data_IF_171816077082
#
_entry.id   IF_171816077082
#
_cell.length_a   1.000
_cell.length_b   1.000
_cell.length_c   1.000
_cell.angle_alpha   90.00
_cell.angle_beta   90.00
_cell.angle_gamma   90.00
#
_symmetry.space_group_name_H-M   'P 1'
#
loop_
_entity.id
_entity.type
_entity.pdbx_description
1 polymer ?
#
# COMPACT_ATOMS: atom_id res chain seq x y z
N UNK A 1 -62.48 -22.42 11.54
CA UNK A 1 -60.45 -22.35 11.54
C UNK A 1 -60.15 -20.99 12.09
N UNK A 2 -60.52 -20.20 12.63
CA UNK A 2 -60.43 -18.84 13.59
C UNK A 2 -59.45 -18.91 14.58
N UNK A 3 -59.74 -19.47 15.80
CA UNK A 3 -58.94 -19.73 16.97
C UNK A 3 -57.68 -20.24 17.03
N UNK A 4 -57.36 -21.00 16.20
CA UNK A 4 -56.20 -21.53 16.27
C UNK A 4 -55.01 -20.74 15.16
N UNK A 5 -55.28 -19.83 14.48
CA UNK A 5 -54.27 -18.54 14.04
C UNK A 5 -54.09 -17.85 15.03
N UNK A 6 -54.75 -17.24 15.20
CA UNK A 6 -54.90 -16.01 16.66
C UNK A 6 -54.34 -16.55 17.94
N UNK A 7 -54.40 -17.49 17.75
CA UNK A 7 -53.71 -18.49 19.01
C UNK A 7 -52.15 -18.74 18.95
N UNK A 8 -51.75 -19.06 17.58
CA UNK A 8 -50.61 -18.81 17.19
C UNK A 8 -49.80 -17.88 16.76
N UNK A 9 -50.52 -16.31 16.52
CA UNK A 9 -50.03 -15.38 17.01
C UNK A 9 -50.05 -14.73 17.85
N UNK A 10 -50.76 -14.99 18.46
CA UNK A 10 -50.69 -14.28 20.44
C UNK A 10 -49.09 -15.42 21.21
N UNK A 11 -48.87 -16.66 20.56
CA UNK A 11 -47.93 -17.25 21.40
C UNK A 11 -46.48 -16.38 20.69
N UNK A 12 -47.07 -16.36 19.28
CA UNK A 12 -45.64 -16.29 18.66
C UNK A 12 -45.04 -14.29 18.97
N UNK A 13 -46.19 -13.61 19.37
CA UNK A 13 -45.96 -12.42 19.93
C UNK A 13 -45.36 -12.11 21.60
N UNK A 14 -46.03 -13.55 22.38
CA UNK A 14 -45.62 -13.64 23.41
C UNK A 14 -44.20 -13.81 23.55
N UNK A 15 -43.77 -14.77 22.37
CA UNK A 15 -42.21 -15.26 22.57
C UNK A 15 -41.31 -14.30 21.90
N UNK A 16 -41.85 -13.44 21.58
CA UNK A 16 -40.98 -12.04 20.87
C UNK A 16 -40.56 -11.45 22.27
N UNK A 17 -41.88 -10.75 22.71
CA UNK A 17 -41.54 -10.16 24.01
C UNK A 17 -40.56 -10.36 25.11
N UNK A 18 -40.89 -12.49 25.26
CA UNK A 18 -39.21 -12.77 25.91
C UNK A 18 -38.16 -12.30 25.50
N UNK A 19 -37.94 -12.61 24.03
CA UNK A 19 -36.86 -12.27 23.53
C UNK A 19 -36.39 -10.84 23.58
N UNK A 20 -37.08 -9.95 23.75
CA UNK A 20 -37.05 -8.38 24.21
C UNK A 20 -36.41 -8.22 25.30
N UNK A 21 -36.75 -9.01 25.99
CA UNK A 21 -36.80 -9.07 27.63
C UNK A 21 -35.49 -9.75 28.19
N UNK A 22 -35.00 -11.21 27.57
CA UNK A 22 -33.78 -11.45 27.67
C UNK A 22 -32.56 -10.75 26.82
N UNK A 23 -32.55 -9.77 25.68
CA UNK A 23 -32.42 -9.14 25.12
C UNK A 23 -31.64 -7.86 26.02
N UNK A 24 -32.57 -7.27 26.63
CA UNK A 24 -32.70 -6.02 27.50
C UNK A 24 -31.85 -6.44 28.99
N UNK A 25 -32.16 -7.95 29.23
CA UNK A 25 -31.23 -8.16 30.58
C UNK A 25 -29.43 -9.00 30.09
N UNK A 26 -28.87 -9.12 28.44
CA UNK A 26 -28.10 -9.41 28.18
C UNK A 26 -27.56 -7.80 27.95
N UNK A 27 -28.29 -6.61 27.37
CA UNK A 27 -27.68 -5.50 27.26
C UNK A 27 -27.28 -4.65 28.71
N UNK A 28 -27.88 -5.37 30.03
CA UNK A 28 -27.47 -4.70 31.25
C UNK A 28 -26.07 -5.88 31.52
N UNK A 29 -26.22 -6.39 31.16
CA UNK A 29 -24.67 -7.19 31.38
C UNK A 29 -23.45 -7.04 30.42
N UNK A 30 -24.05 -6.15 29.80
CA UNK A 30 -23.05 -5.62 29.02
C UNK A 30 -22.45 -6.76 27.51
N UNK A 31 -23.11 -7.70 27.34
CA UNK A 31 -23.21 -9.09 26.41
C UNK A 31 -24.16 -7.91 25.13
N UNK A 32 -23.16 -7.53 24.60
CA UNK A 32 -23.81 -6.94 23.58
C UNK A 32 -23.77 -7.29 21.86
N UNK A 33 -23.42 -8.49 22.08
CA UNK A 33 -23.57 -9.56 20.83
C UNK A 33 -24.79 -10.80 21.00
N UNK A 34 -24.83 -11.16 22.29
CA UNK A 34 -26.27 -11.78 22.61
C UNK A 34 -27.39 -10.88 22.45
N UNK A 35 -27.07 -9.84 23.33
CA UNK A 35 -28.30 -8.77 23.18
C UNK A 35 -29.06 -8.68 21.56
N UNK A 36 -28.20 -8.82 20.78
CA UNK A 36 -28.65 -8.23 19.24
C UNK A 36 -28.97 -9.65 18.54
N UNK A 37 -28.67 -11.00 19.30
CA UNK A 37 -29.14 -11.91 18.53
C UNK A 37 -30.34 -11.97 18.74
N UNK A 38 -31.01 -12.13 20.18
CA UNK A 38 -31.97 -11.65 21.51
C UNK A 38 -33.40 -10.89 20.80
N UNK A 39 -33.06 -9.78 19.92
CA UNK A 39 -33.57 -8.85 19.24
C UNK A 39 -33.80 -9.36 17.70
N UNK A 40 -32.46 -10.08 17.40
CA UNK A 40 -33.46 -10.02 15.57
C UNK A 40 -34.01 -11.47 16.12
N UNK A 41 -33.95 -12.20 17.12
CA UNK A 41 -35.16 -13.16 17.37
C UNK A 41 -36.27 -12.82 17.00
N UNK A 42 -36.17 -11.69 18.43
CA UNK A 42 -37.90 -10.98 18.16
C UNK A 42 -38.17 -10.33 17.22
N UNK A 43 -37.66 -9.68 16.12
CA UNK A 43 -37.63 -8.99 15.07
C UNK A 43 -38.18 -10.21 13.80
N UNK A 44 -37.33 -11.91 13.99
CA UNK A 44 -38.30 -12.28 13.41
C UNK A 44 -39.82 -13.19 13.21
N UNK A 45 -39.74 -12.88 14.19
CA UNK A 45 -40.87 -12.81 14.96
C UNK A 45 -42.38 -11.52 14.79
N UNK A 46 -41.69 -10.68 14.65
CA UNK A 46 -42.60 -9.03 15.06
C UNK A 46 -41.62 -8.43 14.04
N UNK A 47 -41.24 -8.50 12.74
CA UNK A 47 -40.40 -7.12 11.94
C UNK A 47 -40.52 -6.09 12.22
N UNK A 48 -41.90 -5.47 12.59
CA UNK A 48 -42.54 -4.39 12.08
C UNK A 48 -42.16 -3.82 13.34
N UNK A 49 -41.56 -4.22 14.55
CA UNK A 49 -42.14 -3.63 15.99
C UNK A 49 -40.34 -2.63 16.01
N UNK A 50 -40.86 -1.42 15.82
CA UNK A 50 -39.99 -0.11 16.43
C UNK A 50 -39.62 -0.17 18.03
N UNK A 51 -40.03 -1.06 18.70
CA UNK A 51 -39.13 -1.06 20.16
C UNK A 51 -37.81 -1.50 20.18
N UNK A 52 -38.48 -2.95 19.23
CA UNK A 52 -37.39 -4.26 19.33
C UNK A 52 -36.19 -3.22 17.61
N UNK A 53 -36.48 -3.25 16.80
CA UNK A 53 -35.46 -2.27 15.69
C UNK A 53 -34.86 -0.85 16.98
N UNK A 54 -35.50 -0.33 17.54
CA UNK A 54 -34.63 0.95 18.78
C UNK A 54 -33.62 0.09 19.89
N UNK A 55 -34.18 -1.29 20.53
CA UNK A 55 -33.39 -1.67 21.29
C UNK A 55 -32.23 -2.51 20.62
N UNK A 56 -32.45 -3.04 19.38
CA UNK A 56 -31.43 -3.49 18.88
C UNK A 56 -30.09 -2.24 18.11
N UNK A 57 -30.81 -1.21 17.55
CA UNK A 57 -29.98 -0.08 17.52
C UNK A 57 -29.05 0.13 18.53
N UNK A 58 -29.58 0.38 19.36
CA UNK A 58 -29.02 0.96 20.85
C UNK A 58 -27.81 -0.41 21.20
N UNK A 59 -27.98 -2.13 21.19
CA UNK A 59 -27.33 -2.61 21.67
C UNK A 59 -26.28 -3.22 20.08
N UNK A 60 -26.40 -2.43 18.99
CA UNK A 60 -25.47 -1.69 18.03
C UNK A 60 -24.50 -1.35 17.81
N UNK A 61 -24.91 -0.24 18.60
CA UNK A 61 -24.03 1.54 19.25
C UNK A 61 -23.41 0.88 20.14
N UNK A 62 -23.67 0.22 21.21
CA UNK A 62 -22.52 -0.67 22.23
C UNK A 62 -21.80 -1.30 21.60
N UNK A 63 -22.20 -2.40 20.56
CA UNK A 63 -21.20 -2.91 20.20
C UNK A 63 -20.24 -2.65 18.80
N UNK A 64 -19.70 -1.04 18.85
CA UNK A 64 -19.42 -0.43 18.23
C UNK A 64 -19.61 -0.34 16.01
N UNK A 65 -20.86 -0.60 15.85
CA UNK A 65 -21.48 -1.57 14.36
C UNK A 65 -22.45 -0.19 14.44
N UNK A 66 -21.54 1.26 14.28
CA UNK A 66 -22.61 2.07 14.05
C UNK A 66 -23.25 2.15 12.86
N UNK A 67 -22.76 1.85 11.81
CA UNK A 67 -23.67 1.75 10.14
C UNK A 67 -24.97 0.89 10.04
N UNK A 68 -24.81 -0.47 10.78
CA UNK A 68 -26.22 -1.20 11.16
C UNK A 68 -26.85 -0.67 12.48
N UNK A 69 -26.58 0.49 13.44
CA UNK A 69 -27.32 0.72 14.22
C UNK A 69 -28.20 2.13 13.58
N UNK A 70 -27.75 2.65 12.99
CA UNK A 70 -28.56 3.56 11.61
C UNK A 70 -29.39 3.19 11.07
N UNK A 71 -29.21 2.14 10.36
CA UNK A 71 -30.39 1.45 9.61
C UNK A 71 -31.24 0.60 10.50
N UNK A 72 -31.27 0.09 11.85
CA UNK A 72 -32.19 -0.16 12.60
C UNK A 72 -33.31 1.11 13.08
N UNK A 73 -32.00 2.26 12.94
CA UNK A 73 -33.09 3.55 13.89
C UNK A 73 -33.89 4.15 12.53
N UNK A 74 -33.62 3.95 11.50
CA UNK A 74 -34.18 4.94 10.01
C UNK A 74 -35.58 3.53 9.89
N UNK A 75 -35.47 2.31 9.89
CA UNK A 75 -36.43 1.06 9.97
C UNK A 75 -37.36 1.37 11.27
N UNK A 76 -36.63 1.86 12.22
CA UNK A 76 -37.74 2.27 13.43
C UNK A 76 -38.53 3.64 13.40
N UNK A 77 -38.17 4.86 12.95
CA UNK A 77 -38.66 5.87 12.37
C UNK A 77 -39.66 4.95 10.95
N UNK A 78 -39.23 4.62 10.15
CA UNK A 78 -40.26 4.21 8.89
C UNK A 78 -41.52 3.57 9.94
N UNK A 79 -41.06 2.30 10.64
CA UNK A 79 -42.37 1.66 11.75
C UNK A 79 -43.43 2.58 12.53
N UNK A 80 -42.59 3.72 13.03
CA UNK A 80 -43.21 4.47 14.04
C UNK A 80 -42.64 6.42 13.98
N UNK A 81 -43.55 6.77 12.84
CA UNK A 81 -42.98 7.87 12.21
C UNK A 81 -43.35 9.16 13.82
N UNK A 82 -44.03 9.08 14.57
CA UNK A 82 -44.28 9.62 15.37
C UNK A 82 -43.51 9.66 17.04
N UNK A 83 -42.53 8.54 16.91
CA UNK A 83 -41.96 8.36 17.81
C UNK A 83 -41.12 9.06 17.88
N UNK A 84 -40.84 9.68 19.08
CA UNK A 84 -39.28 10.24 19.58
C UNK A 84 -38.18 9.37 19.44
N UNK A 85 -38.43 8.47 20.30
CA UNK A 85 -37.27 7.66 20.60
C UNK A 85 -36.40 7.60 19.18
N UNK A 86 -37.47 6.86 18.02
CA UNK A 86 -36.35 6.25 16.91
C UNK A 86 -35.63 7.84 16.24
N UNK A 87 -36.17 8.64 16.09
CA UNK A 87 -35.00 9.87 16.25
C UNK A 87 -34.32 9.62 17.04
N UNK A 88 -33.85 9.79 18.52
CA UNK A 88 -32.99 9.77 19.48
C UNK A 88 -32.08 8.13 18.78
N UNK A 89 -32.79 7.54 18.41
CA UNK A 89 -30.93 6.10 18.12
C UNK A 89 -31.07 6.29 16.83
N UNK A 90 -31.60 7.30 15.65
CA UNK A 90 -30.91 7.59 14.67
C UNK A 90 -29.94 8.57 14.96
N UNK A 91 -29.71 9.74 15.64
CA UNK A 91 -29.34 11.15 16.15
C UNK A 91 -28.06 10.32 16.94
N UNK A 92 -28.23 9.23 17.86
CA UNK A 92 -26.86 8.90 18.10
C UNK A 92 -25.88 8.25 17.21
N UNK A 93 -26.19 7.37 16.36
CA UNK A 93 -25.91 6.80 15.40
C UNK A 93 -25.33 7.57 14.28
N UNK A 94 -25.44 8.70 14.33
CA UNK A 94 -25.26 9.45 13.19
C UNK A 94 -24.32 10.49 13.78
N UNK A 95 -24.18 10.61 15.30
CA UNK A 95 -23.20 11.32 16.40
C UNK A 95 -21.84 10.63 16.32
N UNK A 96 -22.27 9.18 16.77
CA UNK A 96 -21.11 8.26 16.85
C UNK A 96 -20.66 8.36 15.16
N UNK A 97 -21.00 8.28 14.10
CA UNK A 97 -20.44 8.46 12.74
C UNK A 97 -19.65 9.66 12.19
N UNK A 98 -19.49 10.77 13.82
CA UNK A 98 -19.11 11.94 13.33
C UNK A 98 -19.79 12.98 12.62
N UNK A 99 -20.90 12.48 11.78
CA UNK A 99 -22.02 13.22 10.82
C UNK A 99 -22.73 13.97 12.04
N UNK A 100 -21.90 15.07 12.30
CA UNK A 100 -22.73 16.01 13.48
C UNK A 100 -23.83 16.88 13.03
N UNK A 101 -23.90 17.27 11.80
CA UNK A 101 -24.75 18.32 11.18
C UNK A 101 -26.08 17.29 11.23
N UNK A 102 -25.89 15.96 10.68
CA UNK A 102 -27.07 14.99 10.84
C UNK A 102 -27.78 15.01 11.48
N UNK A 103 -26.96 14.73 12.66
CA UNK A 103 -27.07 14.26 13.89
C UNK A 103 -28.09 15.34 14.62
N UNK A 104 -27.75 16.51 14.65
CA UNK A 104 -28.46 17.81 14.82
C UNK A 104 -29.77 18.06 14.10
N UNK A 105 -30.18 17.79 12.70
CA UNK A 105 -30.97 17.76 12.31
C UNK A 105 -32.07 16.76 12.58
N UNK A 106 -31.80 15.78 12.86
CA UNK A 106 -32.63 14.40 13.05
C UNK A 106 -33.13 14.68 14.26
N UNK A 107 -31.91 14.94 15.42
CA UNK A 107 -32.63 15.49 17.07
C UNK A 107 -33.73 16.46 16.86
N UNK A 108 -33.24 17.43 16.01
CA UNK A 108 -35.02 18.62 16.03
C UNK A 108 -35.79 17.91 15.02
N UNK A 109 -35.79 17.34 14.61
CA UNK A 109 -36.70 16.20 13.72
C UNK A 109 -37.69 15.57 15.52
N UNK A 110 -36.57 15.06 16.10
CA UNK A 110 -37.26 14.44 17.42
C UNK A 110 -37.87 15.20 18.30
N UNK A 111 -37.41 16.53 18.21
CA UNK A 111 -38.15 17.68 19.20
C UNK A 111 -39.97 17.98 18.27
N UNK A 112 -39.60 17.83 17.28
CA UNK A 112 -40.85 18.45 16.54
C UNK A 112 -41.78 17.67 16.73
N UNK A 113 -41.63 15.83 17.30
CA UNK A 113 -42.69 14.89 17.73
C UNK A 113 -43.06 15.32 19.10
N UNK A 114 -41.72 15.29 19.83
CA UNK A 114 -41.84 15.79 21.52
C UNK A 114 -41.12 17.35 21.82
N UNK A 115 -42.01 18.60 21.54
CA UNK A 115 -41.30 19.59 21.85
C UNK A 115 -40.60 20.17 23.47
N UNK A 116 -40.96 18.85 24.42
CA UNK A 116 -40.82 19.17 25.94
C UNK A 116 -39.45 18.15 25.80
N UNK A 117 -38.71 17.16 25.55
CA UNK A 117 -37.59 16.43 25.84
C UNK A 117 -36.64 16.99 25.91
N UNK A 118 -36.35 16.63 27.70
CA UNK A 118 -35.22 16.84 27.91
C UNK A 118 -33.80 16.53 27.33
N UNK A 119 -33.97 15.08 27.25
CA UNK A 119 -33.00 13.93 26.42
C UNK A 119 -32.42 14.39 25.26
N UNK A 120 -33.50 14.84 24.25
CA UNK A 120 -33.32 15.56 23.10
C UNK A 120 -32.25 16.44 22.96
N UNK A 121 -33.19 17.32 23.97
CA UNK A 121 -31.92 18.86 24.14
C UNK A 121 -30.68 18.81 24.62
N UNK A 122 -30.58 17.77 25.94
CA UNK A 122 -29.55 17.22 26.44
C UNK A 122 -28.38 16.70 24.87
N UNK A 123 -29.17 16.06 24.24
CA UNK A 123 -27.93 15.60 22.87
C UNK A 123 -27.80 16.65 22.14
N UNK A 124 -28.28 17.50 21.42
CA UNK A 124 -28.44 18.17 20.64
C UNK A 124 -27.04 19.20 21.20
N UNK A 125 -26.86 19.43 22.93
CA UNK A 125 -26.25 20.23 23.21
C UNK A 125 -24.84 19.55 23.02
N UNK A 126 -24.96 18.34 23.64
CA UNK A 126 -23.73 17.19 23.55
C UNK A 126 -23.14 17.18 22.14
N UNK A 127 -23.88 17.35 20.80
CA UNK A 127 -23.83 17.19 19.14
C UNK A 127 -23.10 18.45 18.99
N UNK A 128 -23.51 19.59 19.43
CA UNK A 128 -22.83 20.75 18.74
C UNK A 128 -21.27 20.74 19.78
N UNK A 129 -21.39 20.15 21.64
CA UNK A 129 -20.05 20.74 21.70
C UNK A 129 -18.93 19.85 21.17
N UNK A 130 -19.67 18.76 20.62
CA UNK A 130 -18.86 17.34 20.15
C UNK A 130 -18.03 17.96 18.59
N UNK A 131 -18.89 18.69 17.95
CA UNK A 131 -18.21 19.30 16.64
C UNK A 131 -17.77 20.17 16.69
N UNK A 132 -18.34 21.42 17.76
CA UNK A 132 -16.99 22.27 18.08
C UNK A 132 -15.43 21.55 18.97
N UNK A 133 -15.62 20.44 19.29
CA UNK A 133 -14.09 20.07 19.95
C UNK A 133 -13.59 19.63 18.56
N UNK A 134 -14.28 18.48 17.52
CA UNK A 134 -13.72 18.12 16.43
C UNK A 134 -13.17 18.93 15.29
N UNK A 135 -13.76 20.05 15.50
CA UNK A 135 -13.60 21.33 14.38
C UNK A 135 -12.39 21.68 14.46
N UNK A 136 -12.04 21.99 16.12
CA UNK A 136 -10.97 22.40 16.79
C UNK A 136 -9.58 21.57 16.84
N UNK A 137 -9.51 20.33 16.79
CA UNK A 137 -9.02 19.32 16.68
C UNK A 137 -8.51 19.07 15.10
N UNK A 138 -9.33 18.89 14.33
CA UNK A 138 -8.89 19.20 12.63
C UNK A 138 -8.46 20.38 12.24
N UNK A 139 -8.46 21.83 13.03
CA UNK A 139 -7.69 22.59 12.54
C UNK A 139 -6.06 22.73 12.87
N UNK A 140 -6.18 22.05 14.26
CA UNK A 140 -5.07 21.89 15.03
C UNK A 140 -4.19 20.99 13.91
N UNK A 141 -4.49 19.47 13.79
CA UNK A 141 -4.23 18.50 12.93
C UNK A 141 -3.41 19.41 11.37
N UNK A 142 -3.86 20.09 10.64
CA UNK A 142 -3.98 20.48 9.58
C UNK A 142 -2.99 21.68 9.58
N UNK A 143 -3.15 22.39 11.01
CA UNK A 143 -1.96 23.14 11.35
C UNK A 143 -0.67 22.59 11.62
N UNK A 144 -0.49 21.89 11.78
CA UNK A 144 0.76 20.74 12.02
C UNK A 144 1.28 20.35 10.64
N UNK A 145 -0.03 19.73 9.88
CA UNK A 145 0.99 19.64 8.64
C UNK A 145 1.03 20.47 7.61
N UNK A 146 0.73 21.75 7.70
CA UNK A 146 0.95 22.56 7.27
C UNK A 146 2.19 23.24 7.89
N UNK A 147 2.97 23.42 9.10
CA UNK A 147 3.96 23.94 9.63
C UNK A 147 5.15 22.53 9.05
N UNK A 148 4.76 21.12 9.23
CA UNK A 148 5.90 20.23 8.48
C UNK A 148 6.01 20.74 7.06
N UNK A 149 4.93 20.79 6.32
CA UNK A 149 5.43 21.07 5.01
C UNK A 149 6.12 22.68 4.70
N UNK A 150 6.01 23.37 5.43
CA UNK A 150 6.54 24.85 5.27
C UNK A 150 8.06 25.02 5.84
N UNK A 151 8.07 23.52 7.18
CA UNK A 151 9.64 23.63 7.63
C UNK A 151 10.38 22.71 6.32
N UNK A 152 9.92 21.63 5.83
CA UNK A 152 10.45 20.80 4.55
C UNK A 152 10.43 21.71 3.22
N UNK A 153 9.71 22.80 2.89
CA UNK A 153 9.83 24.12 1.91
C UNK A 153 11.06 24.60 2.31
N UNK A 154 10.98 25.27 3.47
CA UNK A 154 12.32 26.26 3.95
C UNK A 154 13.49 25.40 4.45
N UNK A 155 13.70 23.64 4.47
CA UNK A 155 14.68 22.42 4.15
C UNK A 155 15.16 22.80 2.83
N UNK A 156 14.17 22.43 2.21
CA UNK A 156 14.67 22.35 0.92
C UNK A 156 15.21 23.07 0.28
N UNK A 157 14.34 24.79 0.66
CA UNK A 157 15.04 25.81 -0.32
C UNK A 157 16.68 26.22 0.63
N UNK A 158 17.03 26.33 1.81
CA UNK A 158 18.05 26.58 2.07
C UNK A 158 19.32 25.30 1.81
N UNK A 159 18.93 23.73 1.31
CA UNK A 159 19.92 23.12 0.10
C UNK A 159 20.17 23.94 -1.32
N UNK A 160 18.59 24.14 -1.94
CA UNK A 160 18.87 25.16 -2.76
C UNK A 160 19.94 26.34 -3.26
N UNK A 161 19.73 27.03 -1.83
CA UNK A 161 20.44 28.45 -1.82
C UNK A 161 22.22 27.75 -1.47
N UNK A 162 22.07 26.92 -1.11
CA UNK A 162 23.36 26.16 -0.27
C UNK A 162 23.92 25.34 -1.69
N UNK A 163 23.36 24.94 -2.45
CA UNK A 163 23.91 24.74 -3.87
C UNK A 163 24.19 25.32 -4.74
N UNK A 164 23.54 26.47 -4.76
CA UNK A 164 23.26 27.63 -5.67
C UNK A 164 24.89 28.26 -5.39
N UNK A 165 25.28 28.87 -4.15
CA UNK A 165 26.03 28.81 -3.26
C UNK A 165 27.35 28.49 -3.57
N UNK A 166 27.51 26.87 -3.66
CA UNK A 166 28.43 26.32 -4.16
C UNK A 166 28.47 26.29 -5.03
N UNK A 167 27.65 26.33 -6.77
CA UNK A 167 27.86 26.62 -7.67
C UNK A 167 28.22 27.43 -8.48
N UNK A 168 27.57 29.09 -7.42
CA UNK A 168 29.21 30.26 -7.99
C UNK A 168 30.36 30.01 -7.32
N UNK A 169 30.87 29.69 -6.49
CA UNK A 169 31.97 29.23 -5.88
C UNK A 169 32.75 28.34 -7.02
N UNK A 170 32.35 27.34 -7.61
CA UNK A 170 32.95 26.70 -8.35
C UNK A 170 33.16 27.16 -9.55
N UNK A 171 31.87 28.08 -10.12
CA UNK A 171 32.42 28.77 -11.28
C UNK A 171 33.32 29.82 -10.84
N UNK A 172 33.75 30.43 -9.93
CA UNK A 172 34.75 31.08 -9.57
C UNK A 172 36.12 30.62 -9.32
N UNK A 173 36.06 30.04 -8.76
CA UNK A 173 37.38 28.83 -8.82
C UNK A 173 37.79 28.15 -10.51
N UNK A 174 36.98 27.75 -11.20
CA UNK A 174 37.40 27.66 -12.34
C UNK A 174 37.86 28.85 -12.88
N UNK A 175 37.05 30.01 -13.14
CA UNK A 175 37.55 31.16 -13.51
C UNK A 175 39.02 31.67 -12.84
N UNK A 176 38.90 31.48 -11.75
CA UNK A 176 41.03 31.53 -11.21
C UNK A 176 41.87 30.49 -11.81
N UNK A 177 41.29 29.33 -12.25
CA UNK A 177 41.96 28.00 -12.31
C UNK A 177 42.10 28.69 -14.01
N UNK A 178 41.43 28.80 -14.79
CA UNK A 178 41.47 29.41 -16.25
C UNK A 178 42.42 31.18 -16.53
N UNK A 179 42.59 31.84 -15.44
CA UNK A 179 43.25 33.03 -15.58
C UNK A 179 44.63 32.27 -14.74
N UNK A 180 44.80 31.40 -14.57
CA UNK A 180 46.23 30.75 -13.84
C UNK A 180 46.63 29.85 -15.12
N UNK A 181 45.99 29.09 -15.66
CA UNK A 181 46.58 28.24 -16.61
C UNK A 181 46.66 28.91 -17.95
N UNK A 182 47.37 29.93 -18.16
CA UNK A 182 48.48 30.24 -19.83
C UNK A 182 49.47 28.95 -19.61
N UNK A 183 48.81 27.76 -19.38
CA UNK A 183 50.44 27.06 -19.69
C UNK A 183 50.01 25.98 -20.50
N UNK A 184 50.34 26.17 -21.55
CA UNK A 184 49.61 25.04 -22.94
C UNK A 184 49.57 23.96 -22.14
N UNK A 185 48.60 23.02 -22.35
CA UNK A 185 48.28 21.57 -22.08
C UNK A 185 49.52 20.79 -22.59
N UNK A 186 50.14 20.13 -22.25
CA UNK A 186 51.58 19.57 -22.37
C UNK A 186 50.91 17.99 -23.13
N UNK A 187 51.10 17.66 -24.60
CA UNK A 187 50.33 16.53 -25.92
C UNK A 187 50.69 15.28 -24.71
N UNK A 188 49.71 14.34 -24.57
CA UNK A 188 49.54 13.50 -24.00
C UNK A 188 51.18 12.51 -24.46
N UNK A 189 51.88 12.69 -23.09
CA UNK A 189 53.07 11.79 -23.35
C UNK A 189 52.39 10.67 -22.79
N UNK A 190 52.51 9.41 -24.04
CA UNK A 190 52.06 7.82 -23.73
C UNK A 190 52.75 7.29 -22.41
N UNK A 191 52.51 7.46 -21.79
CA UNK A 191 53.26 6.47 -20.19
C UNK A 191 53.37 5.17 -20.85
N UNK A 192 54.24 4.88 -21.15
CA UNK A 192 54.53 2.94 -21.18
C UNK A 192 54.27 2.44 -19.29
N UNK A 193 52.70 2.18 -19.20
CA UNK A 193 52.66 0.96 -18.30
C UNK A 193 53.74 0.32 -17.80
N UNK A 194 54.50 0.08 -16.80
CA UNK A 194 54.66 -1.02 -16.68
C UNK A 194 54.38 -2.30 -16.69
N UNK A 195 54.69 -3.45 -16.99
CA UNK A 195 53.99 -4.99 -17.76
C UNK A 195 53.70 -5.02 -16.16
N UNK A 196 52.25 -5.36 -16.48
CA UNK A 196 51.50 -5.85 -15.13
C UNK A 196 51.60 -7.46 -15.06
N UNK A 197 52.40 -7.93 -14.00
CA UNK A 197 52.62 -9.44 -13.84
C UNK A 197 51.06 -10.03 -13.01
N UNK A 198 51.27 -10.94 -13.92
CA UNK A 198 49.67 -11.79 -13.77
C UNK A 198 49.74 -12.65 -12.68
N UNK A 199 50.97 -12.75 -11.95
CA UNK A 199 51.02 -14.52 -11.80
C UNK A 199 51.10 -15.65 -11.63
N UNK A 200 50.40 -16.68 -10.97
CA UNK A 200 50.17 -18.08 -11.41
C UNK A 200 48.40 -17.95 -11.87
N UNK A 201 48.36 -19.30 -12.45
CA UNK A 201 46.44 -19.72 -12.61
C UNK A 201 46.10 -19.97 -10.91
N UNK A 202 46.31 -20.51 -10.48
CA UNK A 202 45.89 -20.62 -9.14
C UNK A 202 45.99 -19.43 -7.60
N UNK A 203 47.02 -18.31 -7.87
CA UNK A 203 46.90 -17.25 -7.19
C UNK A 203 46.22 -16.28 -7.45
N UNK A 204 45.52 -16.44 -9.01
CA UNK A 204 44.06 -15.81 -9.61
C UNK A 204 43.10 -15.92 -9.05
N UNK A 205 42.84 -17.42 -9.28
CA UNK A 205 41.74 -18.58 -8.52
C UNK A 205 41.86 -17.77 -6.54
N UNK A 206 42.74 -17.82 -6.31
CA UNK A 206 42.59 -17.66 -4.66
C UNK A 206 42.43 -15.73 -4.45
N UNK A 207 43.23 -15.06 -5.51
CA UNK A 207 42.67 -13.96 -5.26
C UNK A 207 41.40 -13.52 -5.68
N UNK A 208 40.62 -13.91 -6.72
CA UNK A 208 39.07 -13.86 -7.25
C UNK A 208 37.99 -13.79 -6.14
N UNK A 209 38.24 -15.37 -5.31
CA UNK A 209 37.84 -16.13 -4.65
C UNK A 209 38.16 -15.66 -2.75
N UNK A 210 39.08 -14.84 -2.88
CA UNK A 210 39.36 -14.25 -1.22
C UNK A 210 37.80 -14.10 -0.40
N UNK A 211 38.07 -14.08 0.91
CA UNK A 211 37.22 -13.46 2.15
C UNK A 211 36.46 -12.74 1.35
N UNK A 212 35.17 -12.73 1.60
CA UNK A 212 34.61 -10.91 1.07
C UNK A 212 34.76 -10.96 -0.55
N UNK A 213 34.96 -11.74 -1.43
CA UNK A 213 34.80 -11.51 -2.70
C UNK A 213 33.74 -10.63 -3.53
N UNK A 214 32.29 -11.15 -3.08
CA UNK A 214 31.55 -10.58 -3.09
C UNK A 214 31.28 -9.01 -3.22
N UNK A 215 32.17 -8.35 -2.26
CA UNK A 215 32.26 -7.26 -2.31
C UNK A 215 33.43 -6.50 -2.88
N UNK A 216 34.58 -7.26 -2.66
CA UNK A 216 35.71 -6.43 -3.16
C UNK A 216 35.69 -6.37 -5.03
N UNK A 217 35.17 -7.84 -5.22
CA UNK A 217 35.08 -8.06 -6.76
C UNK A 217 34.04 -7.03 -7.48
N UNK A 218 33.35 -6.27 -6.60
CA UNK A 218 32.12 -5.04 -7.12
C UNK A 218 33.12 -3.48 -7.94
N UNK A 219 33.93 -3.61 -7.75
CA UNK A 219 35.10 -2.73 -8.62
C UNK A 219 35.71 -3.86 -9.57
N UNK A 220 35.54 -3.36 -11.21
CA UNK A 220 35.86 -3.93 -12.45
C UNK A 220 37.17 -3.75 -12.67
N UNK A 221 37.72 -2.57 -12.06
CA UNK A 221 39.23 -2.37 -12.35
C UNK A 221 40.02 -3.05 -11.91
N UNK A 222 39.74 -3.01 -10.67
CA UNK A 222 40.46 -4.56 -9.18
C UNK A 222 40.39 -5.53 -9.85
N UNK A 223 39.51 -6.22 -10.44
CA UNK A 223 38.80 -7.75 -10.74
C UNK A 223 40.25 -7.61 -12.30
N UNK A 224 39.77 -6.57 -13.29
CA UNK A 224 40.56 -6.86 -14.54
C UNK A 224 42.11 -6.37 -14.16
N UNK A 225 42.02 -5.91 -12.89
CA UNK A 225 43.78 -5.50 -12.90
C UNK A 225 44.29 -4.23 -13.67
N UNK A 226 43.06 -3.38 -14.01
CA UNK A 226 43.71 -2.44 -14.42
C UNK A 226 43.56 -1.06 -13.99
N UNK A 227 44.05 0.11 -14.37
CA UNK A 227 43.99 1.32 -13.62
C UNK A 227 42.58 2.21 -14.50
N UNK A 228 42.23 3.25 -13.40
CA UNK A 228 41.42 3.79 -14.49
C UNK A 228 41.34 4.56 -15.38
N UNK A 229 42.18 4.64 -15.77
CA UNK A 229 42.66 5.26 -16.90
C UNK A 229 42.58 4.20 -18.43
N UNK A 230 41.86 3.53 -18.23
CA UNK A 230 42.50 2.01 -19.16
C UNK A 230 41.78 2.02 -20.48
N UNK A 231 42.41 1.37 -22.04
CA UNK A 231 41.38 1.84 -22.77
C UNK A 231 40.95 0.49 -23.31
N UNK A 232 39.99 0.71 -24.26
CA UNK A 232 39.14 -0.59 -24.35
C UNK A 232 39.86 -1.60 -24.75
N UNK A 233 41.22 -1.53 -25.82
CA UNK A 233 42.00 -2.64 -25.77
C UNK A 233 42.54 -3.18 -25.18
N UNK A 234 43.30 -2.52 -24.08
CA UNK A 234 43.95 -2.90 -22.36
C UNK A 234 42.95 -3.71 -21.52
N UNK A 235 41.18 -3.69 -21.51
CA UNK A 235 40.48 -4.07 -21.10
C UNK A 235 40.35 -5.36 -22.20
N UNK A 236 39.82 -5.32 -22.94
CA UNK A 236 40.03 -6.81 -23.74
C UNK A 236 41.19 -7.74 -23.44
N UNK A 237 42.15 -7.28 -23.51
CA UNK A 237 43.67 -8.01 -23.58
C UNK A 237 43.67 -8.77 -21.75
N UNK A 238 43.13 -8.02 -20.92
CA UNK A 238 43.35 -8.24 -19.84
C UNK A 238 42.29 -9.15 -19.52
N UNK A 239 41.08 -9.54 -20.15
CA UNK A 239 40.13 -9.80 -19.70
C UNK A 239 40.44 -11.19 -20.72
N UNK A 240 40.70 -11.22 -21.90
CA UNK A 240 41.37 -12.61 -22.94
C UNK A 240 42.64 -13.31 -21.85
N UNK A 241 43.40 -12.84 -20.98
CA UNK A 241 44.57 -13.81 -20.37
C UNK A 241 43.71 -13.66 -19.12
N UNK A 242 43.00 -13.29 -18.57
CA UNK A 242 42.96 -13.61 -17.27
C UNK A 242 41.83 -14.61 -17.02
N UNK A 243 40.96 -14.73 -18.34
CA UNK A 243 39.89 -15.82 -18.91
C UNK A 243 40.44 -16.79 -19.21
N UNK A 244 41.38 -16.47 -19.73
CA UNK A 244 42.46 -18.03 -20.34
C UNK A 244 43.11 -18.66 -19.36
N UNK A 245 43.48 -17.90 -17.74
CA UNK A 245 44.03 -18.48 -16.94
C UNK A 245 42.96 -18.76 -15.94
N UNK A 246 41.96 -18.79 -15.75
CA UNK A 246 41.22 -19.41 -14.32
C UNK A 246 39.95 -19.87 -15.73
N UNK A 247 39.91 -20.07 -17.30
CA UNK A 247 39.28 -20.94 -17.02
C UNK A 247 39.07 -22.18 -17.21
N UNK A 248 37.44 -23.17 -16.70
CA UNK A 248 37.23 -23.99 -16.27
C UNK A 248 38.18 -25.16 -16.80
N UNK A 249 38.33 -25.33 -18.24
CA UNK A 249 38.76 -26.70 -18.81
C UNK A 249 40.09 -26.53 -18.67
N UNK A 250 40.73 -25.67 -18.66
CA UNK A 250 42.32 -24.97 -18.69
C UNK A 250 42.89 -25.57 -17.40
N UNK A 251 42.49 -25.83 -15.96
CA UNK A 251 42.16 -25.25 -14.70
C UNK A 251 41.72 -26.23 -14.26
N UNK A 252 42.27 -27.44 -13.31
CA UNK A 252 41.50 -28.57 -12.58
C UNK A 252 41.17 -28.12 -10.86
N UNK A 253 40.99 -26.96 -10.75
CA UNK A 253 40.29 -26.40 -9.46
C UNK A 253 38.88 -26.13 -9.80
N UNK A 254 38.08 -27.11 -9.24
CA UNK A 254 36.64 -26.81 -9.23
C UNK A 254 36.25 -25.42 -8.96
N UNK A 255 36.73 -24.57 -8.50
CA UNK A 255 36.57 -23.08 -8.10
C UNK A 255 36.93 -22.25 -9.57
N UNK A 256 37.61 -22.68 -10.03
CA UNK A 256 37.68 -22.11 -11.55
C UNK A 256 36.49 -21.56 -12.11
N UNK A 257 35.63 -22.06 -12.17
CA UNK A 257 34.25 -21.40 -12.55
C UNK A 257 33.58 -20.23 -12.01
N UNK A 258 33.87 -20.22 -10.70
CA UNK A 258 33.37 -18.74 -9.71
C UNK A 258 34.17 -18.10 -10.25
N UNK A 259 35.09 -18.34 -10.55
CA UNK A 259 36.90 -17.03 -10.60
C UNK A 259 36.73 -16.50 -11.99
N UNK A 260 36.06 -17.66 -12.60
CA UNK A 260 35.43 -17.17 -14.52
C UNK A 260 34.16 -16.44 -14.60
N UNK A 261 33.37 -16.56 -13.86
CA UNK A 261 32.40 -15.69 -14.08
C UNK A 261 32.47 -14.91 -13.34
N UNK A 262 33.10 -14.42 -12.31
CA UNK A 262 33.38 -12.88 -11.65
C UNK A 262 34.48 -12.01 -12.68
N UNK A 263 35.26 -12.69 -13.35
CA UNK A 263 35.83 -11.86 -14.21
C UNK A 263 35.37 -11.57 -15.51
N UNK A 264 33.78 -12.09 -15.88
CA UNK A 264 33.30 -12.14 -17.17
C UNK A 264 32.21 -11.14 -16.44
N UNK A 265 31.57 -11.36 -14.76
CA UNK A 265 30.80 -9.77 -15.01
C UNK A 265 31.60 -8.31 -15.29
N UNK A 266 32.72 -8.28 -14.93
CA UNK A 266 34.02 -7.18 -14.84
C UNK A 266 33.87 -6.41 -15.91
N UNK A 267 34.26 -7.32 -17.24
CA UNK A 267 34.17 -7.38 -18.63
C UNK A 267 32.81 -6.60 -19.04
N UNK A 268 31.84 -7.63 -18.30
CA UNK A 268 30.40 -6.96 -19.01
C UNK A 268 29.99 -5.77 -18.66
N UNK A 269 30.40 -5.59 -17.13
CA UNK A 269 29.99 -4.12 -16.99
C UNK A 269 30.67 -3.25 -17.80
N UNK A 270 32.59 -3.07 -18.46
CA UNK A 270 33.30 -2.78 -18.44
C UNK A 270 33.33 -1.88 -20.44
N UNK A 271 32.43 -3.37 -20.50
CA UNK A 271 31.62 -3.24 -22.01
C UNK A 271 30.70 -1.92 -22.13
N UNK A 272 30.02 -1.72 -21.71
CA UNK A 272 29.36 -0.74 -21.67
C UNK A 272 29.85 0.72 -21.09
N UNK A 273 29.87 1.58 -21.88
CA UNK A 273 30.56 2.65 -21.57
C UNK A 273 29.99 3.71 -20.30
N UNK A 274 28.76 3.81 -20.38
CA UNK A 274 27.56 4.57 -19.46
C UNK A 274 28.44 4.12 -17.79
N UNK A 275 28.23 2.48 -18.17
CA UNK A 275 28.86 1.97 -16.69
C UNK A 275 30.12 2.21 -16.45
N UNK A 276 31.11 2.12 -17.22
CA UNK A 276 32.27 2.29 -17.04
C UNK A 276 32.51 3.61 -16.56
N UNK A 277 31.92 4.84 -17.14
CA UNK A 277 31.77 6.26 -16.81
C UNK A 277 31.68 6.46 -15.10
N UNK A 278 30.53 5.40 -14.90
CA UNK A 278 29.88 5.93 -13.60
C UNK A 278 30.73 4.83 -12.40
N UNK A 279 31.51 3.79 -12.74
CA UNK A 279 32.54 3.66 -12.20
C UNK A 279 33.39 4.07 -12.02
N UNK A 280 34.32 5.11 -13.05
CA UNK A 280 35.59 5.74 -12.79
C UNK A 280 34.88 7.21 -12.27
N UNK A 281 33.55 7.56 -11.74
CA UNK A 281 33.46 8.86 -11.25
C UNK A 281 33.17 8.60 -9.72
N UNK A 282 32.60 7.61 -9.39
CA UNK A 282 32.50 6.78 -8.07
C UNK A 282 33.78 6.36 -7.57
N UNK A 283 35.08 5.92 -8.11
CA UNK A 283 36.16 6.08 -8.09
C UNK A 283 36.87 7.12 -7.59
N UNK A 284 36.91 8.46 -8.36
CA UNK A 284 37.64 9.62 -8.28
C UNK A 284 36.95 10.22 -7.11
N UNK A 285 35.60 10.53 -6.68
CA UNK A 285 34.74 11.17 -6.02
C UNK A 285 35.43 10.30 -4.43
N UNK A 286 35.59 9.21 -4.23
CA UNK A 286 35.64 8.34 -3.33
C UNK A 286 37.70 8.28 -2.58
N UNK A 287 38.36 8.99 -3.75
CA UNK A 287 39.57 9.39 -3.64
C UNK A 287 39.70 11.28 -3.50
N UNK A 288 39.08 12.08 -3.96
CA UNK A 288 38.96 13.06 -3.72
C UNK A 288 38.09 13.21 -2.27
N UNK A 289 37.08 12.78 -1.83
CA UNK A 289 36.74 12.89 -0.51
C UNK A 289 37.91 12.03 0.29
N UNK A 290 38.38 11.21 0.18
CA UNK A 290 39.88 10.97 1.09
C UNK A 290 40.89 12.16 1.48
N UNK A 291 41.28 12.44 -0.16
CA UNK A 291 42.21 14.05 -0.06
C UNK A 291 41.87 14.98 0.82
N UNK A 292 40.59 15.36 0.54
CA UNK A 292 40.03 16.28 1.58
C UNK A 292 40.19 16.17 2.75
N UNK A 293 39.66 14.70 3.42
CA UNK A 293 39.40 14.31 4.85
C UNK A 293 41.08 14.39 5.12
N UNK A 294 41.92 14.07 4.45
CA UNK A 294 43.57 14.00 4.99
C UNK A 294 44.05 15.41 5.18
N UNK A 295 43.39 16.08 4.15
CA UNK A 295 44.06 17.81 3.98
C UNK A 295 43.92 18.11 5.65
N UNK A 296 42.56 17.81 5.88
CA UNK A 296 41.55 18.43 6.97
C UNK A 296 42.58 17.78 8.46
N UNK A 297 42.88 16.89 8.53
CA UNK A 297 43.53 16.03 9.55
C UNK A 297 45.32 16.43 9.50
N UNK A 298 45.61 17.07 8.35
CA UNK A 298 47.07 17.29 8.37
C UNK A 298 47.30 18.58 9.27
N UNK A 299 45.90 19.43 9.40
CA UNK A 299 45.89 20.51 10.31
C UNK A 299 45.97 20.60 11.30
N UNK A 300 45.80 19.31 11.69
CA UNK A 300 45.85 19.17 13.53
C UNK A 300 47.18 17.91 13.86
N UNK A 301 47.16 16.90 12.61
CA UNK A 301 48.12 15.31 13.04
C UNK A 301 49.73 16.14 12.28
N UNK A 302 50.75 15.23 12.43
CA UNK A 302 51.61 15.30 11.73
C UNK A 302 51.85 14.17 10.52
N UNK A 303 52.14 13.85 9.29
CA UNK A 303 52.17 12.89 8.42
C UNK A 303 52.45 12.03 8.88
N UNK A 304 53.36 11.37 9.86
CA UNK A 304 53.87 10.25 10.47
C UNK A 304 52.84 9.58 11.44
N UNK A 305 51.77 10.75 11.69
CA UNK A 305 50.29 9.97 12.74
C UNK A 305 49.41 9.29 11.85
N UNK A 306 49.86 9.61 10.82
CA UNK A 306 48.83 9.46 9.79
C UNK A 306 48.58 8.25 8.96
N UNK A 307 47.17 7.06 8.78
CA UNK A 307 47.73 6.50 7.87
C UNK A 307 47.91 6.23 6.53
N UNK A 308 48.26 5.21 6.08
CA UNK A 308 48.48 5.66 4.16
C UNK A 308 47.47 5.78 3.13
N UNK A 309 48.14 7.10 2.73
CA UNK A 309 46.99 6.88 1.58
C UNK A 309 46.54 6.05 0.72
N UNK A 310 47.48 5.16 0.51
CA UNK A 310 46.80 4.36 -0.65
C UNK A 310 45.97 2.99 0.00
N UNK A 311 45.90 3.07 1.32
CA UNK A 311 45.49 2.16 1.89
C UNK A 311 44.00 2.33 2.75
N UNK A 312 43.79 3.97 2.55
CA UNK A 312 42.63 4.58 2.73
C UNK A 312 42.31 4.94 1.70
N UNK A 313 42.44 4.98 0.39
CA UNK A 313 41.80 5.29 -1.21
C UNK A 313 41.20 3.77 -1.45
N UNK A 314 41.94 2.60 -1.33
CA UNK A 314 41.04 1.17 -1.45
C UNK A 314 40.02 1.03 -0.50
N UNK A 315 40.36 1.52 0.90
CA UNK A 315 39.32 1.33 1.93
C UNK A 315 37.55 2.40 1.49
N UNK A 316 37.93 3.69 1.09
CA UNK A 316 37.34 4.03 0.65
C UNK A 316 36.20 3.90 -0.74
N UNK A 317 37.31 3.23 -1.93
CA UNK A 317 36.59 3.17 -3.45
C UNK A 317 35.84 1.87 -2.92
N UNK A 318 36.52 0.93 -1.96
CA UNK A 318 35.43 -0.72 -1.58
C UNK A 318 34.29 -0.27 -0.62
N UNK A 319 34.14 0.72 -0.17
CA UNK A 319 32.92 1.51 0.69
C UNK A 319 32.13 1.74 -0.60
N UNK A 320 32.51 2.50 -1.45
CA UNK A 320 32.14 3.59 -2.16
C UNK A 320 31.01 2.49 -3.22
N UNK A 321 31.77 1.36 -3.43
CA UNK A 321 31.02 -0.01 -4.26
C UNK A 321 29.98 -0.25 -3.63
N UNK A 322 30.14 -0.59 -2.51
CA UNK A 322 29.14 -1.73 -1.38
C UNK A 322 28.69 -0.80 -1.04
N UNK A 323 28.27 0.39 -0.67
CA UNK A 323 27.18 1.26 -0.50
C UNK A 323 26.21 1.66 -2.05
N UNK A 324 26.91 1.74 -2.82
CA UNK A 324 25.94 1.77 -4.32
C UNK A 324 25.35 0.19 -4.60
N UNK A 325 26.21 -0.78 -4.30
CA UNK A 325 25.35 -2.35 -4.23
C UNK A 325 24.34 -2.38 -3.19
N UNK A 326 24.62 -1.77 -2.02
CA UNK A 326 23.49 -2.18 -1.11
C UNK A 326 22.18 -0.99 -1.48
N UNK A 327 22.49 0.01 -2.00
CA UNK A 327 21.26 0.92 -2.47
C UNK A 327 20.96 0.22 -3.56
N UNK A 328 21.36 -0.22 -4.61
CA UNK A 328 20.35 -1.32 -5.93
C UNK A 328 19.53 -2.14 -5.28
N UNK A 329 20.24 -3.14 -4.05
CA UNK A 329 19.42 -4.23 -3.76
C UNK A 329 18.22 -3.67 -2.69
N UNK A 330 18.64 -2.66 -1.93
CA UNK A 330 17.47 -1.70 -0.98
C UNK A 330 16.15 -1.34 -2.49
N UNK A 331 16.80 -0.42 -3.29
CA UNK A 331 15.45 0.19 -4.15
C UNK A 331 14.34 -1.68 -4.94
N UNK A 332 15.88 -2.56 -5.25
CA UNK A 332 14.74 -4.05 -5.69
C UNK A 332 14.09 -4.56 -4.49
N UNK A 333 14.24 -4.99 -3.55
CA UNK A 333 13.37 -5.14 -2.20
C UNK A 333 12.43 -4.21 -2.06
N UNK A 334 12.32 -2.69 -2.05
CA UNK A 334 11.16 -2.22 -2.26
C UNK A 334 10.34 -2.23 -3.38
N UNK A 335 10.69 -2.35 -4.54
CA UNK A 335 10.23 -2.99 -5.64
C UNK A 335 9.27 -4.16 -5.47
N UNK A 336 9.95 -5.35 -5.63
CA UNK A 336 9.44 -6.74 -5.03
C UNK A 336 8.45 -6.67 -3.80
N UNK A 337 8.69 -5.95 -2.81
CA UNK A 337 7.92 -6.10 -1.90
C UNK A 337 6.14 -5.06 -2.15
N UNK A 338 6.60 -3.73 -3.14
CA UNK A 338 5.72 -3.10 -3.49
C UNK A 338 4.70 -4.18 -4.36
N UNK A 339 5.21 -4.53 -5.78
CA UNK A 339 4.43 -6.19 -6.50
C UNK A 339 3.72 -6.78 -6.04
N UNK A 340 4.53 -7.56 -4.81
CA UNK A 340 3.44 -8.51 -3.58
C UNK A 340 2.28 -7.83 -3.37
N UNK A 341 2.00 -6.65 -2.86
CA UNK A 341 0.82 -5.92 -2.52
C UNK A 341 0.01 -5.90 -3.41
N UNK A 342 0.70 -5.39 -4.27
CA UNK A 342 0.02 -4.79 -5.79
C UNK A 342 -0.99 -6.84 -6.04
N UNK A 343 -0.16 -7.96 -5.96
CA UNK A 343 -0.81 -8.92 -5.95
C UNK A 343 -1.69 -9.39 -5.55
N UNK A 344 -1.27 -9.00 -3.86
CA UNK A 344 -2.33 -9.25 -2.68
C UNK A 344 -3.59 -8.79 -2.79
N UNK A 345 -3.56 -7.51 -3.61
CA UNK A 345 -5.00 -6.69 -3.70
C UNK A 345 -5.69 -6.93 -4.81
N UNK A 346 -5.02 -7.44 -5.95
CA UNK A 346 -5.76 -7.96 -6.91
C UNK A 346 -6.24 -9.20 -6.56
N UNK A 347 -5.47 -10.07 -6.04
CA UNK A 347 -6.06 -11.58 -5.23
C UNK A 347 -7.25 -11.09 -4.32
N UNK A 348 -7.39 -10.30 -3.88
CA UNK A 348 -8.70 -10.20 -2.27
C UNK A 348 -9.38 -9.14 -3.21
N UNK A 349 -9.23 -8.28 -4.14
CA UNK A 349 -10.48 -7.67 -5.30
C UNK A 349 -10.90 -8.98 -5.95
N UNK A 350 -10.72 -9.66 -6.76
CA UNK A 350 -11.03 -11.30 -7.33
C UNK A 350 -11.87 -11.68 -6.14
N UNK A 351 -11.56 -11.84 -4.95
CA UNK A 351 -12.21 -12.68 -3.80
C UNK A 351 -13.42 -11.87 -3.20
N UNK A 352 -13.16 -10.25 -3.31
CA UNK A 352 -14.39 -9.91 -2.63
C UNK A 352 -15.67 -9.90 -3.98
N UNK A 353 -15.16 -10.12 -5.06
CA UNK A 353 -16.05 -9.76 -6.47
C UNK A 353 -16.73 -11.14 -6.32
N UNK A 354 -15.62 -12.33 -6.13
CA UNK A 354 -16.58 -13.81 -5.79
C UNK A 354 -17.51 -13.98 -5.00
N UNK A 355 -17.04 -13.43 -3.16
CA UNK A 355 -18.14 -13.32 -2.85
C UNK A 355 -19.19 -12.50 -2.79
N UNK A 356 -19.03 -11.48 -3.60
CA UNK A 356 -20.21 -10.67 -3.97
C UNK A 356 -21.35 -11.43 -4.97
N UNK A 357 -20.83 -11.76 -5.64
CA UNK A 357 -21.46 -12.74 -6.79
C UNK A 357 -21.98 -14.01 -6.11
N UNK A 358 -21.23 -14.60 -4.83
CA UNK A 358 -22.19 -15.33 -4.20
C UNK A 358 -23.23 -15.64 -3.03
N UNK A 359 -23.14 -14.31 -2.64
CA UNK A 359 -23.67 -13.28 -2.37
C UNK A 359 -25.14 -12.76 -2.84
N UNK A 360 -25.31 -12.10 -3.60
CA UNK A 360 -26.31 -11.69 -4.80
C UNK A 360 -26.77 -13.29 -5.01
N UNK A 361 -26.20 -14.36 -5.57
CA UNK A 361 -26.58 -15.55 -6.43
C UNK A 361 -27.66 -16.28 -4.77
N UNK A 362 -27.11 -16.35 -3.55
CA UNK A 362 -27.83 -17.04 -2.46
C UNK A 362 -28.97 -15.69 -2.18
N UNK A 363 -28.56 -14.42 -2.03
CA UNK A 363 -29.87 -13.46 -1.97
C UNK A 363 -30.76 -13.95 -3.26
N UNK A 364 -31.03 -13.71 -4.43
CA UNK A 364 -31.90 -14.31 -5.25
C UNK A 364 -32.32 -15.54 -5.13
N UNK A 365 -31.61 -16.83 -4.69
CA UNK A 365 -32.41 -17.86 -3.93
C UNK A 365 -33.02 -18.19 -2.93
N UNK A 366 -32.77 -17.32 -1.82
CA UNK A 366 -33.93 -16.85 -0.71
C UNK A 366 -34.78 -15.70 -1.03
N UNK A 367 -34.54 -15.05 -2.11
CA UNK A 367 -35.95 -14.23 -2.82
C UNK A 367 -36.92 -14.87 -3.46
N UNK A 368 -36.15 -16.58 -4.23
CA UNK A 368 -36.78 -17.46 -5.03
C UNK A 368 -37.70 -18.30 -3.75
N UNK A 369 -37.40 -18.58 -2.42
CA UNK A 369 -37.67 -19.34 -1.25
C UNK A 369 -39.20 -18.27 -0.74
N UNK A 370 -38.84 -17.01 -1.06
CA UNK A 370 -39.91 -16.56 0.08
C UNK A 370 -41.12 -16.17 -1.12
N UNK A 371 -40.59 -16.11 -2.42
CA UNK A 371 -41.57 -16.32 -3.61
C UNK A 371 -42.54 -17.59 -3.00
N UNK A 372 -41.57 -18.51 -3.19
CA UNK A 372 -42.49 -20.33 -2.87
C UNK A 372 -42.96 -19.95 -2.11
N UNK A 373 -42.58 -19.93 -1.07
CA UNK A 373 -43.45 -19.21 0.56
C UNK A 373 -44.16 -19.05 0.46
N UNK A 374 -44.31 -17.58 0.10
CA UNK A 374 -45.57 -16.91 -0.24
C UNK A 374 -46.82 -17.85 -0.49
N UNK A 375 -46.34 -18.16 -2.15
CA UNK A 375 -46.94 -18.66 -3.03
C UNK A 375 -47.61 -19.73 -2.43
N UNK A 376 -47.21 -20.59 -1.67
CA UNK A 376 -47.08 -21.55 -0.87
C UNK A 376 -47.88 -21.74 0.82
N UNK A 377 -48.27 -20.41 1.72
CA UNK A 377 -48.65 -20.10 2.80
C UNK A 377 -50.13 -19.38 1.94
N UNK A 378 -50.18 -18.27 0.78
CA UNK A 378 -51.42 -18.55 0.22
C UNK A 378 -52.15 -19.43 -0.74
N UNK A 379 -51.36 -20.96 -0.54
CA UNK A 379 -52.35 -22.32 -1.06
C UNK A 379 -52.69 -22.77 0.46
N UNK A 380 -52.79 -22.55 1.07
CA UNK A 380 -53.45 -23.39 2.58
C UNK A 380 -54.19 -22.15 2.95
N UNK A 381 -54.54 -21.05 2.69
CA UNK A 381 -55.28 -19.94 3.18
C UNK A 381 -56.25 -20.17 1.96
N UNK A 382 -56.05 -20.65 1.34
CA UNK A 382 -57.66 -20.86 0.28
C UNK A 382 -57.65 -22.62 -0.59
N UNK A 383 -58.47 -23.32 0.21
CA UNK A 383 -58.14 -24.57 -0.13
C UNK A 383 -59.11 -24.87 -1.90
N UNK A 384 -59.37 -23.95 -2.00
CA UNK A 384 -60.12 -23.77 -3.35
C UNK A 384 -59.25 -23.27 -4.81
N UNK A 385 -58.36 -22.57 -4.39
CA UNK A 385 -57.17 -21.65 -5.07
C UNK A 385 -56.82 -22.53 -6.22
N UNK A 386 -57.37 -23.08 -7.58
CA UNK A 386 -55.83 -23.93 -8.82
C UNK A 386 -54.68 -23.39 -8.58
N UNK A 387 -53.57 -24.15 -8.40
CA UNK A 387 -52.18 -23.62 -8.90
C UNK A 387 -51.98 -23.81 -10.36
N UNK A 388 -51.73 -22.40 -10.60
CA UNK A 388 -51.69 -22.08 -11.93
C UNK A 388 -50.25 -23.55 -12.65
N UNK A 389 -50.61 -24.47 -13.13
CA UNK A 389 -50.20 -24.74 -13.92
C UNK A 389 -49.23 -24.42 -14.80
N UNK A 390 -47.79 -24.33 -15.10
CA UNK A 390 -47.44 -23.91 -15.60
C UNK A 390 -48.15 -25.15 -17.10
N UNK A 391 -48.15 -24.10 -18.54
CA UNK A 391 -48.36 -24.92 -19.28
C UNK A 391 -47.64 -26.24 -20.20
N UNK A 392 -47.86 -27.71 -19.87
CA UNK A 392 -47.88 -28.48 -20.88
C UNK A 392 -46.88 -29.06 -21.76
N UNK A 393 -46.80 -27.55 -22.67
CA UNK A 393 -46.15 -27.35 -24.13
C UNK A 393 -45.28 -26.48 -24.18
N UNK A 394 -44.57 -26.11 -23.27
CA UNK A 394 -43.44 -25.20 -23.44
C UNK A 394 -41.92 -26.37 -22.97
N UNK A 395 -41.53 -27.91 -24.00
CA UNK A 395 -40.47 -27.94 -24.26
C UNK A 395 -39.45 -27.47 -23.41
N UNK A 396 -38.33 -27.79 -22.79
CA UNK A 396 -37.07 -26.64 -22.74
C UNK A 396 -36.55 -26.12 -24.03
N UNK A 397 -36.72 -25.27 -24.15
CA UNK A 397 -35.27 -24.64 -25.24
C UNK A 397 -34.37 -24.32 -23.95
N UNK A 398 -33.40 -25.30 -24.60
CA UNK A 398 -32.03 -25.02 -23.85
C UNK A 398 -31.88 -23.88 -24.66
N UNK A 399 -31.63 -23.05 -23.48
CA UNK A 399 -30.77 -21.65 -23.93
C UNK A 399 -29.94 -22.22 -24.54
N UNK A 400 -29.38 -22.11 -25.49
CA UNK A 400 -28.02 -22.06 -26.04
C UNK A 400 -27.37 -20.48 -25.31
N UNK A 401 -25.96 -21.38 -24.78
CA UNK A 401 -25.40 -20.51 -23.79
C UNK A 401 -24.75 -19.07 -24.72
N UNK A 402 -25.71 -17.79 -24.06
CA UNK A 402 -25.49 -16.47 -25.00
C UNK A 402 -24.02 -16.55 -24.31
N UNK A 403 -22.88 -16.44 -25.26
CA UNK A 403 -21.44 -16.24 -25.04
C UNK A 403 -22.01 -14.85 -24.15
N UNK A 404 -20.87 -14.46 -22.85
CA UNK A 404 -20.65 -13.83 -22.27
C UNK A 404 -20.55 -12.45 -23.00
N UNK A 405 -21.01 -11.54 -22.89
CA UNK A 405 -21.12 -9.98 -23.25
C UNK A 405 -19.84 -9.86 -22.86
N UNK A 406 -18.65 -9.50 -23.72
CA UNK A 406 -17.67 -8.96 -23.83
C UNK A 406 -18.21 -7.67 -23.83
N UNK A 407 -17.76 -7.09 -22.33
CA UNK A 407 -17.35 -6.08 -22.13
C UNK A 407 -15.55 -5.36 -22.03
N UNK A 408 -15.72 -4.50 -23.15
CA UNK A 408 -14.23 -3.65 -22.93
C UNK A 408 -14.26 -4.71 -24.97
N UNK A 409 -14.64 -3.72 -25.99
CA UNK A 409 -14.06 -3.22 -27.65
C UNK A 409 -14.60 -2.14 -27.51
N UNK A 410 -13.93 -1.57 -27.43
CA UNK A 410 -14.06 -0.17 -28.00
C UNK A 410 -14.13 0.07 -29.56
N UNK A 411 -14.80 -0.14 -29.91
CA UNK A 411 -14.71 -0.28 -31.60
C UNK A 411 -14.43 1.34 -32.31
N UNK A 412 -13.57 1.43 -32.70
CA UNK A 412 -12.14 2.20 -33.23
C UNK A 412 -12.79 2.89 -34.10
N UNK A 413 -13.47 3.34 -34.39
CA UNK A 413 -14.00 4.46 -35.57
C UNK A 413 -15.20 4.89 -35.51
N UNK A 414 -16.12 5.20 -33.94
CA UNK A 414 -17.56 5.83 -34.36
C UNK A 414 -17.06 7.64 -34.44
N UNK A 415 -16.16 8.12 -34.35
CA UNK A 415 -15.72 9.34 -33.82
C UNK A 415 -15.73 10.02 -35.59
N UNK A 416 -15.74 8.97 -36.53
CA UNK A 416 -15.87 9.51 -37.83
C UNK A 416 -16.52 9.99 -38.53
N UNK A 417 -17.51 9.83 -38.06
CA UNK A 417 -19.09 10.08 -38.89
C UNK A 417 -19.78 11.23 -38.85
N UNK A 418 -19.17 12.61 -38.38
CA UNK A 418 -19.11 14.13 -38.47
C UNK A 418 -17.99 14.99 -38.92
N UNK A 419 -17.36 14.71 -39.66
CA UNK A 419 -16.71 15.33 -40.87
C UNK A 419 -16.92 15.16 -41.88
N UNK A 420 -18.14 15.71 -42.54
CA UNK A 420 -18.61 16.06 -43.99
C UNK A 420 -18.71 17.39 -44.18
#
# INVERSE_FOLDING_TARGET
MDQTEDDALRAALAQAEQFKNDGNAALKEKNYAEAIRLYTCALDLDPTNAIYLSNRSAAHLSNDSKTKALRDAEACIESKPNWWKGYMRKGAAEHALNRFDMAKQTYFRGLEKDPGNTSLQEAIEAVQVAHEAYSLQLKKENAEKEAIRQAHEAEAKAKADEEALLASFMDEVEALEDQANTVKKPEPVERIKPPVDFGTPEGQIIRLLQPHFEWINLNPFRVLMLDTDATDEEIKQHYRKLSAMVHPDKNPDPRAREAFEEIKKAHDQMTNEDRRKTCMRMIENAIEAVAVERKQKLKKFRVDQLPDINDLNEKAVLKAFADSENRRRNVEARELKQRRREVEQEEAEKEKEKAAYLHDKEWSQAERRDKRMANWLGVQSDPNKKVKTLPKNVGWQREEKKEPKKHGVVDGNEYKKSWK
#
